data_IF_036622129845
#
_entry.id   IF_036622129845
#
_cell.length_a   1.000
_cell.length_b   1.000
_cell.length_c   1.000
_cell.angle_alpha   90.00
_cell.angle_beta   90.00
_cell.angle_gamma   90.00
#
_symmetry.space_group_name_H-M   'P 1'
#
loop_
_entity.id
_entity.type
_entity.pdbx_description
1 polymer ?
#
# COMPACT_ATOMS: atom_id res chain seq x y z
N UNK A 1 -10.38 16.31 -24.81
CA UNK A 1 -11.02 14.90 -25.21
C UNK A 1 -11.06 14.14 -24.25
N UNK A 2 -12.51 14.07 -23.66
CA UNK A 2 -12.53 13.29 -22.27
C UNK A 2 -13.19 12.09 -22.55
N UNK A 3 -12.57 11.24 -21.97
CA UNK A 3 -12.84 9.44 -22.54
C UNK A 3 -14.17 9.47 -21.89
N UNK A 4 -14.99 9.04 -22.64
CA UNK A 4 -16.59 8.56 -21.88
C UNK A 4 -15.87 7.08 -21.04
N UNK A 5 -16.57 7.71 -19.74
CA UNK A 5 -16.53 6.14 -18.64
C UNK A 5 -17.51 5.24 -19.07
N UNK A 6 -17.11 4.16 -18.90
CA UNK A 6 -18.04 2.95 -19.90
C UNK A 6 -18.98 2.58 -18.26
N UNK A 7 -20.04 2.73 -18.13
CA UNK A 7 -21.01 2.65 -17.23
C UNK A 7 -21.25 1.35 -17.05
N UNK A 8 -20.87 0.54 -15.55
CA UNK A 8 -21.37 -0.78 -15.10
C UNK A 8 -21.61 -1.59 -15.56
N UNK A 9 -20.35 -2.77 -15.28
CA UNK A 9 -21.25 -4.21 -15.54
C UNK A 9 -22.07 -4.65 -14.21
N UNK A 10 -23.07 -4.74 -14.33
CA UNK A 10 -23.95 -5.10 -13.57
C UNK A 10 -23.49 -6.40 -12.67
N UNK A 11 -23.02 -5.91 -10.78
CA UNK A 11 -22.40 -7.20 -10.47
C UNK A 11 -23.49 -8.05 -10.39
N UNK A 12 -22.77 -9.56 -10.63
CA UNK A 12 -23.72 -10.72 -10.15
C UNK A 12 -24.02 -10.90 -8.85
N UNK A 13 -25.62 -10.73 -8.56
CA UNK A 13 -25.42 -10.94 -6.62
C UNK A 13 -25.13 -11.98 -6.21
N UNK A 14 -24.28 -11.32 -5.32
CA UNK A 14 -23.85 -12.52 -4.46
C UNK A 14 -24.21 -12.99 -3.28
N UNK A 15 -24.75 -14.45 -3.60
CA UNK A 15 -25.95 -14.79 -1.95
C UNK A 15 -24.70 -14.65 -0.95
N UNK A 16 -24.92 -13.89 0.02
CA UNK A 16 -24.37 -13.71 1.31
C UNK A 16 -24.29 -15.87 1.75
N UNK A 17 -22.84 -15.90 2.00
CA UNK A 17 -22.61 -17.11 2.71
C UNK A 17 -22.89 -17.59 4.28
N UNK A 18 -23.57 -18.62 4.56
CA UNK A 18 -24.68 -18.66 6.03
C UNK A 18 -23.80 -18.56 6.95
N UNK A 19 -22.56 -18.44 6.96
CA UNK A 19 -21.28 -18.72 7.91
C UNK A 19 -20.90 -16.77 7.58
N UNK A 20 -21.53 -16.08 7.23
CA UNK A 20 -21.17 -14.94 7.40
C UNK A 20 -19.59 -14.07 7.28
N UNK A 21 -18.65 -15.17 6.53
CA UNK A 21 -17.70 -14.85 6.25
C UNK A 21 -17.48 -14.89 4.48
N UNK A 22 -17.09 -13.50 4.41
CA UNK A 22 -17.03 -12.83 2.94
C UNK A 22 -15.28 -13.09 2.64
N UNK A 23 -15.11 -14.26 2.46
CA UNK A 23 -14.09 -14.35 1.87
C UNK A 23 -13.62 -13.97 0.07
N UNK A 24 -12.48 -13.28 0.09
CA UNK A 24 -12.15 -12.71 -0.99
C UNK A 24 -11.58 -14.00 -2.02
N UNK A 25 -12.03 -13.78 -3.13
CA UNK A 25 -11.21 -14.66 -4.62
C UNK A 25 -10.01 -14.63 -3.96
N UNK A 26 -9.08 -15.91 -5.04
CA UNK A 26 -8.09 -15.72 -4.28
C UNK A 26 -7.26 -14.80 -5.78
N UNK A 27 -6.00 -14.26 -5.78
CA UNK A 27 -5.24 -13.51 -6.28
C UNK A 27 -4.84 -14.23 -7.72
N UNK A 28 -5.64 -13.35 -9.04
CA UNK A 28 -5.08 -13.93 -10.13
C UNK A 28 -3.64 -12.92 -10.71
N UNK A 29 -2.44 -13.39 -10.14
CA UNK A 29 -0.98 -12.42 -10.71
C UNK A 29 -0.88 -12.76 -12.22
N UNK A 30 -0.39 -11.80 -12.70
CA UNK A 30 0.14 -11.58 -14.05
C UNK A 30 1.56 -12.42 -14.12
N UNK A 31 1.60 -13.75 -14.97
CA UNK A 31 3.11 -14.43 -14.91
C UNK A 31 3.78 -13.51 -15.18
N UNK A 32 3.66 -12.01 -15.96
CA UNK A 32 4.90 -11.32 -16.48
C UNK A 32 4.85 -10.27 -15.25
N UNK A 33 4.42 -10.56 -14.13
CA UNK A 33 4.85 -9.26 -13.27
C UNK A 33 5.57 -9.40 -12.40
N UNK A 34 6.67 -8.77 -12.03
CA UNK A 34 7.88 -9.25 -11.51
C UNK A 34 7.73 -8.19 -9.89
N UNK A 35 7.25 -8.44 -8.68
CA UNK A 35 7.53 -7.61 -7.58
C UNK A 35 8.96 -6.92 -7.47
N UNK A 36 9.46 -5.57 -7.30
CA UNK A 36 10.37 -5.31 -6.42
C UNK A 36 10.13 -4.92 -4.88
N UNK A 37 11.71 -5.86 -4.34
CA UNK A 37 11.38 -5.17 -3.14
C UNK A 37 12.39 -4.39 -2.67
N UNK A 38 12.61 -3.33 -1.80
CA UNK A 38 13.72 -2.72 -1.62
C UNK A 38 14.98 -3.15 -0.58
N UNK A 39 15.98 -3.52 -0.74
CA UNK A 39 17.52 -4.21 -0.51
C UNK A 39 16.98 -3.63 1.30
N UNK A 40 16.81 -2.58 1.18
CA UNK A 40 17.08 -2.27 2.83
C UNK A 40 15.64 -2.52 3.57
N UNK A 41 14.45 -3.08 2.98
CA UNK A 41 13.33 -3.38 3.38
C UNK A 41 13.48 -4.45 4.83
N UNK A 42 13.77 -5.01 5.76
CA UNK A 42 14.04 -6.09 6.93
C UNK A 42 13.24 -7.42 6.78
N UNK A 43 12.51 -6.90 7.12
CA UNK A 43 10.82 -7.69 7.07
C UNK A 43 10.05 -7.84 6.04
N UNK A 44 10.21 -7.93 5.17
CA UNK A 44 9.50 -8.16 3.75
C UNK A 44 7.87 -8.76 4.19
N UNK A 45 6.90 -7.84 3.11
CA UNK A 45 5.40 -8.90 3.54
C UNK A 45 5.69 -10.43 2.88
N UNK A 46 6.45 -10.94 1.84
CA UNK A 46 6.32 -12.04 1.06
C UNK A 46 7.89 -12.74 1.51
N UNK A 47 8.46 -12.40 2.47
CA UNK A 47 10.05 -13.24 2.15
C UNK A 47 10.01 -13.18 4.02
N UNK A 48 10.59 -15.21 4.03
CA UNK A 48 11.06 -15.62 3.01
C UNK A 48 10.28 -16.52 2.26
N UNK A 49 8.65 -16.55 2.81
CA UNK A 49 8.13 -17.19 1.93
C UNK A 49 6.84 -16.69 1.28
N UNK A 50 7.26 -16.45 -0.17
CA UNK A 50 6.66 -16.40 -1.16
C UNK A 50 5.30 -16.72 -1.09
N UNK A 51 4.19 -15.77 -1.51
CA UNK A 51 2.79 -16.73 -2.51
C UNK A 51 3.28 -16.96 -3.56
N UNK A 52 2.44 -18.13 -3.93
CA UNK A 52 2.03 -18.90 -5.03
C UNK A 52 2.21 -17.98 -6.58
N UNK A 53 2.90 -18.49 -7.48
CA UNK A 53 2.86 -17.46 -8.52
C UNK A 53 3.35 -16.04 -8.36
N UNK A 54 4.09 -15.59 -7.37
CA UNK A 54 4.48 -14.35 -7.09
C UNK A 54 6.12 -14.32 -7.55
N UNK A 55 6.09 -13.78 -8.44
CA UNK A 55 7.81 -13.54 -9.11
C UNK A 55 8.02 -12.04 -7.94
N UNK A 56 9.16 -12.33 -7.26
CA UNK A 56 9.76 -11.22 -6.04
C UNK A 56 11.33 -11.43 -6.63
N UNK A 57 11.88 -10.10 -6.89
CA UNK A 57 13.24 -10.21 -6.88
C UNK A 57 13.94 -8.77 -5.66
N UNK A 58 14.88 -8.87 -5.61
CA UNK A 58 15.20 -7.53 -4.36
C UNK A 58 16.47 -6.87 -5.19
N UNK A 59 16.15 -5.44 -4.93
CA UNK A 59 16.65 -4.57 -5.23
C UNK A 59 16.60 -3.08 -4.97
N UNK A 60 17.52 -2.20 -5.29
CA UNK A 60 17.52 -0.91 -4.58
C UNK A 60 16.69 0.19 -5.22
N UNK A 61 15.55 0.72 -4.06
CA UNK A 61 14.68 1.25 -5.04
C UNK A 61 15.13 2.99 -4.50
N UNK A 62 14.81 4.08 -5.60
CA UNK A 62 15.15 4.94 -5.25
C UNK A 62 14.00 5.83 -4.18
N UNK A 63 12.63 5.47 -4.15
CA UNK A 63 11.51 5.46 -3.09
C UNK A 63 10.80 4.49 -3.12
N UNK A 64 10.08 4.32 -1.40
CA UNK A 64 9.50 2.98 -1.24
C UNK A 64 10.16 2.10 -0.72
N UNK A 65 9.59 0.80 -0.84
CA UNK A 65 10.04 0.03 0.15
C UNK A 65 9.78 -1.29 -0.86
N UNK A 66 8.17 -1.33 -1.56
CA UNK A 66 7.95 -1.86 -3.12
C UNK A 66 7.61 -1.70 -4.30
N UNK A 67 7.90 -1.84 -4.96
CA UNK A 67 7.49 -1.20 -6.25
C UNK A 67 7.28 -2.62 -7.21
N UNK A 68 7.29 -2.15 -8.78
CA UNK A 68 7.29 -3.28 -9.93
C UNK A 68 8.14 -3.35 -11.06
N UNK A 69 8.68 -3.92 -11.47
CA UNK A 69 9.94 -4.33 -12.33
C UNK A 69 9.53 -3.78 -13.83
N UNK A 70 10.14 -2.20 -14.05
CA UNK A 70 9.89 -1.36 -15.42
C UNK A 70 9.09 0.13 -14.94
N UNK A 71 8.34 -0.50 -13.38
CA UNK A 71 7.48 0.96 -13.13
C UNK A 71 8.39 1.51 -11.56
N UNK A 72 9.32 1.30 -11.22
CA UNK A 72 10.21 2.22 -10.69
C UNK A 72 10.04 3.20 -9.67
N UNK A 73 9.83 4.42 -11.04
CA UNK A 73 9.74 5.67 -11.33
C UNK A 73 8.11 6.25 -11.07
N UNK A 74 7.05 5.05 -11.05
CA UNK A 74 5.90 5.05 -11.15
C UNK A 74 5.10 5.29 -10.58
N UNK A 75 5.57 3.74 -9.79
CA UNK A 75 4.38 2.86 -8.66
C UNK A 75 5.55 2.50 -7.45
N UNK A 76 4.78 3.39 -6.05
CA UNK A 76 5.93 3.01 -5.19
C UNK A 76 4.98 3.03 -3.54
N UNK A 77 5.31 1.86 -2.73
CA UNK A 77 4.68 1.62 -1.51
C UNK A 77 5.56 1.66 -0.31
N UNK A 78 5.16 2.61 0.77
CA UNK A 78 6.16 2.85 1.55
C UNK A 78 5.25 1.94 2.66
N UNK A 79 6.27 0.79 3.58
CA UNK A 79 5.16 0.11 4.57
C UNK A 79 6.08 0.57 5.71
N UNK A 80 5.09 0.98 7.23
CA UNK A 80 5.42 1.54 8.07
C UNK A 80 5.11 0.67 9.58
N UNK A 81 5.47 0.21 10.57
CA UNK A 81 4.99 -0.75 11.61
C UNK A 81 5.61 0.48 12.67
N UNK A 82 6.72 -0.05 13.42
CA UNK A 82 7.28 0.98 14.78
C UNK A 82 7.45 2.13 14.69
N UNK A 83 8.04 2.49 13.84
CA UNK A 83 8.60 3.41 13.32
C UNK A 83 7.25 5.17 12.93
N UNK A 84 6.11 4.43 12.66
CA UNK A 84 5.27 5.23 11.82
C UNK A 84 4.67 6.56 13.34
N UNK A 85 5.30 6.55 14.31
CA UNK A 85 4.43 7.47 15.21
C UNK A 85 5.65 8.23 15.37
N UNK A 86 7.06 8.20 14.55
CA UNK A 86 8.65 9.63 14.72
C UNK A 86 8.16 10.11 13.20
N UNK A 87 7.63 9.18 12.27
CA UNK A 87 7.66 9.22 10.79
C UNK A 87 6.52 10.70 10.80
N UNK A 88 5.36 10.73 11.68
CA UNK A 88 4.51 11.56 12.02
C UNK A 88 4.88 12.51 12.44
N UNK A 89 5.48 12.85 13.88
CA UNK A 89 5.89 13.63 14.52
C UNK A 89 7.03 13.92 14.36
N UNK A 90 8.36 13.28 15.13
CA UNK A 90 9.65 14.01 15.21
C UNK A 90 10.27 13.91 13.86
N UNK A 91 9.97 13.17 12.80
CA UNK A 91 10.61 13.51 11.58
C UNK A 91 10.08 13.91 10.46
N UNK A 92 9.41 14.82 10.85
CA UNK A 92 7.95 15.20 10.05
C UNK A 92 8.62 16.32 8.58
N UNK A 93 9.97 16.65 9.08
CA UNK A 93 10.89 17.47 8.13
C UNK A 93 11.55 16.17 6.68
N UNK A 94 11.87 15.29 7.16
CA UNK A 94 12.60 14.39 6.78
C UNK A 94 11.11 13.54 6.15
N UNK A 95 9.96 13.09 6.19
CA UNK A 95 8.90 12.63 5.99
C UNK A 95 8.47 13.71 4.82
N UNK A 96 8.28 15.03 4.72
CA UNK A 96 7.90 16.15 3.86
C UNK A 96 8.93 15.75 2.62
N UNK A 97 10.48 15.71 2.77
CA UNK A 97 11.55 15.47 1.93
C UNK A 97 10.88 14.61 0.87
N UNK A 98 10.67 13.12 1.81
CA UNK A 98 9.82 11.84 1.22
C UNK A 98 9.19 11.52 0.13
N UNK A 99 7.96 12.99 0.87
CA UNK A 99 6.69 12.65 -0.02
C UNK A 99 7.00 13.37 -1.09
N UNK A 100 7.58 14.33 -0.88
CA UNK A 100 7.93 15.57 -2.15
C UNK A 100 8.44 14.88 -3.12
N UNK A 101 9.41 13.81 -3.07
CA UNK A 101 10.48 12.69 -3.77
C UNK A 101 9.07 12.40 -4.81
N UNK A 102 8.19 11.66 -3.81
CA UNK A 102 6.67 10.79 -4.34
C UNK A 102 5.89 11.49 -5.22
N UNK A 103 5.83 12.76 -5.50
CA UNK A 103 4.61 13.58 -6.03
C UNK A 103 4.96 13.62 -7.59
N UNK A 104 5.60 12.65 -8.10
CA UNK A 104 5.74 12.50 -9.71
C UNK A 104 5.37 11.68 -9.58
N UNK A 105 5.16 10.71 -8.94
CA UNK A 105 4.70 9.09 -8.95
C UNK A 105 3.04 8.82 -9.36
N UNK A 106 2.96 8.10 -10.60
CA UNK A 106 1.11 7.79 -10.66
C UNK A 106 0.80 7.21 -9.39
N UNK A 107 1.59 6.41 -8.97
CA UNK A 107 0.85 5.97 -8.08
C UNK A 107 1.51 5.62 -6.37
N UNK A 108 1.16 6.19 -5.14
CA UNK A 108 1.77 5.94 -4.47
C UNK A 108 0.92 5.60 -3.27
N UNK A 109 1.20 4.56 -2.17
CA UNK A 109 1.20 4.25 -1.19
C UNK A 109 1.92 4.14 0.22
N UNK A 110 1.15 4.74 1.00
CA UNK A 110 1.81 4.33 2.39
C UNK A 110 0.60 2.97 3.16
N UNK A 111 1.33 1.62 3.28
CA UNK A 111 0.63 0.74 4.49
C UNK A 111 1.42 0.97 5.94
N UNK A 112 0.43 0.81 6.71
CA UNK A 112 0.56 1.14 8.42
C UNK A 112 0.23 -0.17 9.01
N UNK A 113 1.29 -1.59 9.04
CA UNK A 113 0.92 -2.68 10.05
C UNK A 113 0.72 -2.04 11.44
N UNK A 114 -0.32 -1.81 10.79
CA UNK A 114 -1.33 -1.71 12.62
C UNK A 114 -2.58 -1.62 11.96
N UNK A 115 -4.10 -2.09 13.18
CA UNK A 115 -4.86 -1.52 12.44
C UNK A 115 -5.24 0.21 12.78
N UNK A 116 -6.58 0.85 12.81
CA UNK A 116 -6.35 2.07 12.76
C UNK A 116 -7.43 2.73 14.51
N UNK A 117 -7.41 1.31 14.75
CA UNK A 117 -8.12 1.85 16.33
C UNK A 117 -6.31 1.38 16.80
N UNK A 118 -6.01 0.44 16.99
CA UNK A 118 -4.73 -0.01 17.33
C UNK A 118 -3.70 1.53 17.35
N UNK A 119 -3.75 2.32 16.31
CA UNK A 119 -2.66 3.58 15.77
C UNK A 119 -3.48 4.57 16.09
N UNK A 120 -4.58 4.81 17.34
CA UNK A 120 -5.21 6.22 17.93
C UNK A 120 -5.13 5.30 19.53
N UNK A 121 -4.75 4.27 19.71
CA UNK A 121 -5.18 3.91 21.37
C UNK A 121 -3.77 4.66 21.97
N UNK A 122 -3.76 5.60 22.91
CA UNK A 122 -2.64 6.75 23.07
C UNK A 122 -2.03 5.66 24.51
N UNK A 123 -1.83 4.79 24.64
CA UNK A 123 -1.16 3.28 25.86
C UNK A 123 -0.14 2.42 25.31
N UNK A 124 -0.47 2.23 23.88
CA UNK A 124 0.79 1.15 23.44
C UNK A 124 2.31 1.68 23.41
N UNK A 125 2.16 3.20 22.60
CA UNK A 125 3.80 3.51 21.76
C UNK A 125 4.08 5.09 22.23
N UNK A 126 3.39 6.14 22.12
CA UNK A 126 3.96 7.59 22.22
C UNK A 126 2.58 8.23 23.01
N UNK A 127 2.94 9.01 23.82
CA UNK A 127 2.09 10.03 24.24
C UNK A 127 1.57 11.24 23.70
N UNK A 128 1.25 11.03 21.81
CA UNK A 128 0.70 11.73 20.91
C UNK A 128 -0.42 11.56 20.62
N UNK A 129 -0.76 13.01 20.75
CA UNK A 129 -2.71 12.90 20.69
C UNK A 129 -3.07 12.37 18.96
N UNK A 130 -4.16 11.40 19.19
CA UNK A 130 -4.16 10.77 18.28
C UNK A 130 -4.90 11.77 16.87
N UNK A 131 -5.52 12.70 17.24
CA UNK A 131 -5.86 13.55 16.26
C UNK A 131 -4.78 14.20 15.30
N UNK A 132 -3.17 14.48 16.23
CA UNK A 132 -2.17 14.87 15.08
C UNK A 132 -1.68 12.90 14.29
N UNK A 133 -1.78 12.00 14.43
CA UNK A 133 -1.90 11.14 13.80
C UNK A 133 -2.91 11.36 12.87
N UNK A 134 -3.68 11.56 12.78
CA UNK A 134 -4.89 11.07 12.13
C UNK A 134 -5.02 12.13 10.98
N UNK A 135 -4.81 13.62 11.40
CA UNK A 135 -4.33 14.69 10.72
C UNK A 135 -3.42 14.90 9.39
N UNK A 136 -2.23 14.10 10.34
CA UNK A 136 -1.02 13.85 9.54
C UNK A 136 -1.08 13.01 8.39
N UNK A 137 -1.95 12.12 8.57
CA UNK A 137 -2.36 11.08 7.64
C UNK A 137 -3.62 11.84 6.20
N UNK A 138 -4.01 12.30 6.80
CA UNK A 138 -5.04 12.71 6.10
C UNK A 138 -4.32 14.06 5.14
N UNK A 139 -3.33 14.63 5.74
CA UNK A 139 -2.79 15.87 4.94
C UNK A 139 -1.95 15.18 4.13
N UNK A 140 -0.85 13.84 4.23
CA UNK A 140 -0.59 12.80 3.25
C UNK A 140 -1.76 12.62 1.88
N UNK A 141 -2.77 12.01 2.53
CA UNK A 141 -3.61 11.54 1.19
C UNK A 141 -3.68 13.33 0.26
N UNK A 142 -4.51 14.03 1.32
CA UNK A 142 -4.63 15.15 0.41
C UNK A 142 -3.39 15.70 -0.43
N UNK A 143 -2.77 16.30 0.14
CA UNK A 143 -2.11 17.27 -0.07
C UNK A 143 -0.93 16.09 -1.44
N UNK A 144 -0.39 15.33 -1.02
CA UNK A 144 0.13 14.42 -1.96
C UNK A 144 -0.04 12.99 -2.99
N UNK A 145 -1.10 13.11 -2.79
CA UNK A 145 -2.48 11.87 -3.00
C UNK A 145 -1.66 10.81 -2.89
N UNK A 146 -0.98 10.75 -1.68
CA UNK A 146 -0.64 9.58 -1.13
C UNK A 146 -1.84 8.54 -0.79
N UNK A 147 -1.99 7.01 -1.26
CA UNK A 147 -3.12 6.11 -0.46
C UNK A 147 -2.88 5.52 0.55
N UNK A 148 -3.36 5.36 1.62
CA UNK A 148 -3.04 4.80 3.00
C UNK A 148 -3.63 4.09 3.43
N UNK A 149 -3.78 2.77 3.83
CA UNK A 149 -3.80 1.89 4.45
C UNK A 149 -3.44 0.89 5.49
N UNK A 150 -4.26 0.93 6.58
CA UNK A 150 -3.85 0.40 7.76
C UNK A 150 -4.62 -1.23 8.01
N UNK A 151 -3.85 -2.32 8.42
CA UNK A 151 -4.43 -3.29 9.29
C UNK A 151 -3.23 -4.53 9.46
N UNK A 152 -3.67 -5.63 9.93
CA UNK A 152 -2.39 -6.89 10.00
C UNK A 152 -1.53 -7.14 8.85
N UNK A 153 -0.38 -7.99 8.77
CA UNK A 153 0.29 -8.04 7.97
C UNK A 153 -0.53 -9.22 6.79
N UNK A 154 -1.46 -9.96 7.28
CA UNK A 154 -2.30 -10.45 6.38
C UNK A 154 -2.54 -9.41 4.96
N UNK A 155 -3.62 -8.34 5.69
CA UNK A 155 -4.81 -7.60 4.86
C UNK A 155 -3.46 -7.08 4.53
N UNK A 156 -2.46 -6.59 4.85
CA UNK A 156 -1.14 -5.80 4.03
C UNK A 156 -0.47 -6.52 3.05
N UNK A 157 -0.52 -7.63 3.16
CA UNK A 157 -0.36 -8.73 1.75
C UNK A 157 -1.13 -8.58 0.70
N UNK A 158 -2.29 -8.51 1.27
CA UNK A 158 -3.47 -8.79 0.20
C UNK A 158 -3.77 -7.22 -0.24
N UNK A 159 -3.87 -6.69 0.33
CA UNK A 159 -4.22 -5.39 -0.45
C UNK A 159 -2.98 -4.33 -1.15
N UNK A 160 -1.69 -4.64 -0.84
CA UNK A 160 -0.52 -4.44 -1.71
C UNK A 160 -0.70 -4.85 -3.11
N UNK A 161 -1.02 -6.46 -2.63
CA UNK A 161 -1.09 -7.07 -4.12
C UNK A 161 -2.09 -6.94 -5.00
N UNK A 162 -3.06 -6.37 -4.68
CA UNK A 162 -4.39 -6.48 -5.05
C UNK A 162 -4.18 -4.88 -5.74
N UNK A 163 -3.75 -3.77 -5.14
CA UNK A 163 -2.70 -2.47 -5.93
C UNK A 163 -2.07 -2.70 -6.89
N UNK A 164 -1.10 -3.24 -7.19
CA UNK A 164 0.21 -4.39 -7.58
C UNK A 164 -0.56 -4.73 -9.29
N UNK A 165 -1.27 -5.80 -8.80
CA UNK A 165 -2.25 -6.32 -9.86
C UNK A 165 -3.01 -5.40 -10.54
N UNK A 166 -3.56 -4.35 -9.85
CA UNK A 166 -4.64 -3.12 -11.10
C UNK A 166 -3.87 -2.49 -11.74
N UNK A 167 -3.00 -2.28 -10.73
CA UNK A 167 -1.79 -1.43 -11.44
C UNK A 167 -1.08 -1.75 -12.43
N UNK A 168 -0.50 -2.57 -12.91
CA UNK A 168 0.06 -3.34 -13.81
C UNK A 168 -1.06 -3.34 -15.02
N UNK A 169 -2.13 -4.21 -14.50
CA UNK A 169 -3.35 -4.28 -15.98
C UNK A 169 -3.63 -3.07 -16.52
N UNK A 170 -3.88 -1.87 -15.50
CA UNK A 170 -3.98 -0.81 -15.74
C UNK A 170 -3.33 -0.04 -16.82
N UNK A 171 -1.97 -0.63 -16.44
CA UNK A 171 -0.76 0.16 -17.59
C UNK A 171 -0.39 -0.62 -18.67
N UNK A 172 -1.05 -1.79 -18.68
CA UNK A 172 -1.41 -2.52 -20.28
C UNK A 172 -2.06 -2.62 -21.28
N UNK A 173 -3.32 -1.44 -20.50
CA UNK A 173 -4.73 -1.43 -21.01
C UNK A 173 -5.65 -2.42 -21.14
N UNK A 174 -5.62 -3.93 -20.04
CA UNK A 174 -6.20 -4.87 -20.18
C UNK A 174 -7.40 -5.01 -18.93
#
# INVERSE_FOLDING_TARGET
>A
MLRKGTVGRIAKRVKPRANGSCELKPHKIPNDMIVIIDTREQNPLWLPKPMKDLVITRGTLTNGDYSLRGHESTFAIERKQQDIFSYLTSERDKTKVKLERLRGYEFKALVIEYSEDELYMPHFFTDISPEVIRQSLISFEIKYGLHVFYGDRKALERKVLDWMIYYWKFKRGV
#
